data_IF_547142475793
#
_entry.id   IF_547142475793
#
_cell.length_a   1.000
_cell.length_b   1.000
_cell.length_c   1.000
_cell.angle_alpha   90.00
_cell.angle_beta   90.00
_cell.angle_gamma   90.00
#
_symmetry.space_group_name_H-M   'P 1'
#
loop_
_entity.id
_entity.type
_entity.pdbx_description
1 polymer ?
#
# COMPACT_ATOMS: atom_id res chain seq x y z
N UNK A 1 15.46 -9.44 0.84
CA UNK A 1 16.55 -8.76 -0.13
C UNK A 1 15.66 -7.68 -0.39
N UNK A 2 16.34 -6.91 0.72
CA UNK A 2 15.75 -5.46 1.10
C UNK A 2 16.53 -4.90 -0.30
N UNK A 3 15.87 -3.90 -1.44
CA UNK A 3 16.24 -3.03 -2.05
C UNK A 3 16.63 -2.00 -1.35
N UNK A 4 17.79 -1.61 -1.23
CA UNK A 4 18.45 -0.47 -0.88
C UNK A 4 18.19 0.69 -2.11
N UNK A 5 17.74 1.51 -1.85
CA UNK A 5 17.09 2.93 -2.39
C UNK A 5 18.13 3.38 -2.66
N UNK A 6 18.85 3.27 -4.37
CA UNK A 6 19.40 4.03 -5.05
C UNK A 6 20.04 5.60 -4.42
N UNK A 7 21.09 5.92 -3.41
CA UNK A 7 21.48 7.28 -3.09
C UNK A 7 22.66 7.81 -4.05
N UNK A 8 22.21 8.61 -4.51
CA UNK A 8 23.41 9.34 -4.67
C UNK A 8 24.55 9.84 -3.95
N UNK A 9 26.15 9.82 -4.17
CA UNK A 9 27.00 10.21 -3.28
C UNK A 9 26.91 11.78 -2.48
N UNK A 10 26.46 12.55 -3.26
CA UNK A 10 25.78 13.57 -2.34
C UNK A 10 24.91 13.86 -1.50
N UNK A 11 24.47 13.34 -1.07
CA UNK A 11 23.20 12.94 0.14
C UNK A 11 23.63 13.60 1.64
N UNK A 12 23.28 14.43 1.95
CA UNK A 12 23.63 14.95 3.51
C UNK A 12 23.43 13.93 4.45
N UNK A 13 24.07 13.14 5.27
CA UNK A 13 24.46 11.80 5.99
C UNK A 13 23.61 11.60 6.63
N UNK A 14 21.91 12.05 6.65
CA UNK A 14 21.03 11.73 7.60
C UNK A 14 19.46 11.58 7.15
N UNK A 15 19.38 10.78 6.17
CA UNK A 15 17.88 10.49 5.34
C UNK A 15 17.89 9.04 6.08
N UNK A 16 16.77 9.00 6.51
CA UNK A 16 16.06 8.01 7.13
C UNK A 16 14.88 7.24 6.14
N UNK A 17 14.91 6.26 5.40
CA UNK A 17 14.02 5.78 4.90
C UNK A 17 12.93 5.58 5.12
N UNK A 18 12.80 4.96 6.63
CA UNK A 18 11.98 4.56 7.22
C UNK A 18 11.07 5.71 8.11
N UNK A 19 11.20 6.96 8.01
CA UNK A 19 10.88 8.27 8.44
C UNK A 19 8.92 8.20 8.17
N UNK A 20 8.36 8.50 9.43
CA UNK A 20 7.39 8.76 9.04
C UNK A 20 7.17 10.38 8.61
N UNK A 21 6.08 10.43 7.19
CA UNK A 21 6.26 11.44 6.49
C UNK A 21 4.69 12.02 7.07
N UNK A 22 4.42 12.93 7.77
CA UNK A 22 3.30 13.83 7.83
C UNK A 22 2.80 14.34 6.30
N UNK A 23 1.25 14.04 6.49
CA UNK A 23 0.24 14.16 5.11
C UNK A 23 -0.93 15.18 5.39
N UNK A 24 -0.64 16.06 4.05
CA UNK A 24 -1.59 17.58 4.20
C UNK A 24 -2.75 16.81 3.28
N UNK A 25 -3.69 17.11 4.51
CA UNK A 25 -5.21 16.74 4.67
C UNK A 25 -6.28 17.73 5.05
N UNK A 26 -7.25 17.71 4.43
CA UNK A 26 -8.59 18.89 5.03
C UNK A 26 -8.61 18.64 6.17
N UNK A 27 -9.05 19.33 7.35
CA UNK A 27 -9.76 19.12 8.63
C UNK A 27 -11.05 17.97 8.65
N UNK A 28 -12.02 18.29 7.82
CA UNK A 28 -12.99 17.46 7.89
C UNK A 28 -12.37 15.80 7.29
N UNK A 29 -11.64 15.71 6.48
CA UNK A 29 -11.21 14.54 6.07
C UNK A 29 -10.26 13.90 7.27
N UNK A 30 -9.52 14.46 8.09
CA UNK A 30 -8.76 14.20 9.31
C UNK A 30 -9.76 13.43 10.24
N UNK A 31 -10.91 13.92 10.67
CA UNK A 31 -11.87 13.34 11.26
C UNK A 31 -12.89 12.63 10.72
N UNK A 32 -12.97 12.25 9.35
CA UNK A 32 -13.55 11.36 8.99
C UNK A 32 -12.51 10.01 8.98
N UNK A 33 -11.59 10.38 8.55
CA UNK A 33 -10.74 9.04 8.84
C UNK A 33 -10.18 8.59 9.55
N UNK A 34 -10.15 9.27 11.01
CA UNK A 34 -10.14 9.22 12.38
C UNK A 34 -11.03 7.77 12.66
N UNK A 35 -12.13 8.45 12.36
CA UNK A 35 -13.35 7.66 12.88
C UNK A 35 -13.45 6.12 11.85
N UNK A 36 -13.29 6.62 10.73
CA UNK A 36 -12.90 5.28 10.24
C UNK A 36 -11.83 4.44 10.28
N UNK A 37 -10.54 4.45 11.19
CA UNK A 37 -9.91 4.22 11.14
C UNK A 37 -9.74 3.32 12.62
N UNK A 38 -10.74 4.25 13.33
CA UNK A 38 -11.19 3.93 14.99
C UNK A 38 -12.34 2.48 14.79
N UNK A 39 -12.75 2.49 13.77
CA UNK A 39 -14.04 1.12 12.88
C UNK A 39 -12.97 -0.04 13.24
N UNK A 40 -13.63 -0.95 13.93
CA UNK A 40 -13.10 -2.37 14.07
C UNK A 40 -12.78 -2.98 12.80
N UNK A 41 -11.37 -3.26 12.37
CA UNK A 41 -11.39 -4.16 11.40
C UNK A 41 -10.60 -3.36 9.57
N UNK A 42 -10.89 -1.97 9.90
CA UNK A 42 -10.66 -1.26 8.81
C UNK A 42 -9.15 -0.53 8.92
N UNK A 43 -8.46 -0.38 7.61
CA UNK A 43 -7.23 0.38 7.42
C UNK A 43 -6.87 1.14 6.74
N UNK A 44 -6.23 1.98 6.70
CA UNK A 44 -5.90 2.77 5.81
C UNK A 44 -4.96 2.54 5.06
N UNK A 45 -4.49 2.37 3.69
CA UNK A 45 -3.39 2.02 2.71
C UNK A 45 -3.63 3.00 1.69
N UNK A 46 -2.24 3.29 1.56
CA UNK A 46 -1.92 3.71 -0.15
C UNK A 46 -1.82 3.07 -1.27
N UNK A 47 -2.91 3.80 -1.94
CA UNK A 47 -3.13 2.68 -3.37
C UNK A 47 -2.25 3.63 -4.24
N UNK A 48 -1.70 4.70 -4.23
CA UNK A 48 -1.44 5.24 -5.63
C UNK A 48 -0.16 6.60 -4.92
N UNK A 49 0.69 6.70 -5.59
CA UNK A 49 1.98 7.71 -5.19
C UNK A 49 1.68 8.70 -6.80
N UNK A 50 1.39 9.62 -6.60
CA UNK A 50 1.90 10.70 -8.38
C UNK A 50 2.05 11.99 -7.79
N UNK A 51 2.76 12.72 -8.81
CA UNK A 51 3.14 13.66 -9.37
C UNK A 51 1.49 14.83 -9.52
N UNK A 52 1.85 16.04 -8.99
CA UNK A 52 1.08 17.12 -9.48
C UNK A 52 1.60 18.36 -9.04
N UNK A 53 1.55 18.66 -10.07
CA UNK A 53 2.32 20.62 -10.43
C UNK A 53 3.21 20.49 -9.43
N UNK A 54 4.47 19.55 -9.13
CA UNK A 54 5.67 19.23 -8.31
C UNK A 54 4.97 19.36 -6.99
N UNK A 55 4.11 18.50 -6.70
CA UNK A 55 3.92 18.10 -5.31
C UNK A 55 3.25 16.72 -5.46
N UNK A 56 4.19 15.45 -4.53
CA UNK A 56 3.60 13.75 -4.84
C UNK A 56 2.73 14.28 -3.72
N UNK A 57 1.39 13.60 -4.20
CA UNK A 57 0.36 13.58 -3.79
C UNK A 57 0.16 11.81 -3.19
N UNK A 58 -0.87 11.83 -2.32
CA UNK A 58 -1.16 10.47 -1.96
C UNK A 58 -2.41 9.84 -1.80
N UNK A 59 -2.66 9.02 -3.16
CA UNK A 59 -4.32 8.51 -3.22
C UNK A 59 -4.06 7.21 -2.05
N UNK A 60 -5.42 7.66 -0.86
CA UNK A 60 -5.76 6.59 0.18
C UNK A 60 -6.69 6.20 0.00
N UNK A 61 -6.78 4.65 0.47
CA UNK A 61 -7.82 3.91 0.37
C UNK A 61 -7.75 3.19 1.84
N UNK A 62 -9.26 2.91 2.17
CA UNK A 62 -10.13 2.07 3.43
C UNK A 62 -9.90 0.76 2.82
N UNK A 63 -9.76 -0.32 3.73
CA UNK A 63 -9.89 -1.50 3.02
C UNK A 63 -10.29 -2.42 4.39
N UNK A 64 -11.42 -3.26 4.10
CA UNK A 64 -10.78 -4.19 5.30
C UNK A 64 -10.00 -5.83 5.20
N UNK A 65 -9.73 -6.40 6.24
CA UNK A 65 -8.58 -7.52 6.05
C UNK A 65 -9.81 -8.61 5.79
N UNK A 66 -9.41 -9.22 4.70
CA UNK A 66 -9.89 -10.49 4.81
C UNK A 66 -10.06 -11.68 5.29
N UNK A 67 -11.06 -12.53 5.57
CA UNK A 67 -11.29 -13.47 6.73
C UNK A 67 -10.31 -14.75 6.14
N UNK A 68 -9.97 -15.28 7.36
CA UNK A 68 -9.05 -16.88 7.15
C UNK A 68 -9.38 -17.26 5.85
N UNK A 69 -10.55 -17.79 5.92
CA UNK A 69 -11.51 -18.75 4.72
C UNK A 69 -11.29 -17.80 3.34
N UNK A 70 -11.46 -16.87 3.70
CA UNK A 70 -11.63 -16.03 1.86
C UNK A 70 -10.07 -16.15 1.57
N UNK A 71 -9.28 -15.54 2.36
CA UNK A 71 -8.05 -16.24 1.98
C UNK A 71 -7.81 -17.70 1.54
N UNK A 72 -8.14 -18.49 1.71
CA UNK A 72 -7.57 -19.78 0.84
C UNK A 72 -7.86 -19.84 -0.44
N UNK A 73 -9.73 -19.14 -0.57
CA UNK A 73 -10.05 -18.94 -1.59
C UNK A 73 -9.34 -18.50 -3.02
N UNK A 74 -8.91 -16.71 -2.32
CA UNK A 74 -7.97 -16.39 -3.62
C UNK A 74 -6.92 -16.38 -3.56
N UNK A 75 -5.96 -17.67 -2.67
CA UNK A 75 -4.32 -17.96 -2.92
C UNK A 75 -4.45 -18.93 -4.01
N UNK A 76 -5.78 -20.19 -3.94
CA UNK A 76 -6.42 -20.93 -4.90
C UNK A 76 -6.33 -20.36 -6.18
N UNK A 77 -7.04 -19.57 -6.43
CA UNK A 77 -7.19 -18.52 -7.76
C UNK A 77 -6.51 -17.62 -8.15
N UNK A 78 -5.25 -17.07 -7.34
CA UNK A 78 -3.86 -16.98 -7.69
C UNK A 78 -3.00 -17.52 -8.33
N UNK A 79 -3.15 -18.99 -7.53
CA UNK A 79 -1.58 -19.77 -7.88
C UNK A 79 -2.31 -20.48 -9.72
N UNK A 80 -3.43 -20.77 -9.63
CA UNK A 80 -4.11 -21.42 -11.18
C UNK A 80 -3.88 -20.32 -11.85
N UNK A 81 -4.04 -18.96 -11.71
CA UNK A 81 -3.57 -17.72 -12.89
C UNK A 81 -2.52 -17.64 -12.83
N UNK A 82 -1.46 -18.25 -12.25
CA UNK A 82 0.03 -17.55 -12.21
C UNK A 82 0.84 -18.50 -13.05
N UNK A 83 -0.24 -19.97 -12.94
CA UNK A 83 0.10 -21.26 -13.56
C UNK A 83 -0.27 -20.96 -15.20
N UNK A 84 -1.57 -20.49 -15.44
CA UNK A 84 -1.94 -20.68 -16.72
C UNK A 84 -1.27 -19.57 -17.58
N UNK A 85 -0.68 -18.76 -16.82
CA UNK A 85 0.58 -17.36 -17.28
C UNK A 85 1.30 -18.23 -18.10
N UNK A 86 1.85 -19.19 -17.06
CA UNK A 86 3.52 -19.96 -17.83
C UNK A 86 3.37 -20.98 -18.80
N UNK A 87 2.09 -20.94 -18.86
CA UNK A 87 1.36 -22.19 -19.73
C UNK A 87 1.94 -23.75 -19.13
N UNK A 88 1.57 -23.71 -17.79
CA UNK A 88 1.31 -24.79 -17.19
C UNK A 88 0.25 -25.28 -16.79
N UNK A 89 -0.82 -25.83 -17.85
CA UNK A 89 -2.29 -26.60 -17.92
C UNK A 89 -2.40 -27.42 -16.66
N UNK A 90 -3.14 -26.92 -15.52
CA UNK A 90 -3.20 -28.01 -14.28
C UNK A 90 -4.27 -29.16 -14.89
N UNK A 91 -3.88 -29.98 -15.94
CA UNK A 91 -4.60 -31.70 -15.82
C UNK A 91 -4.94 -32.22 -14.49
#
# INVERSE_FOLDING_TARGET
>A
MVRQHYQPANMIGHYDPEASRKLLLSKSQISTLIGLSQSQGLTLIPLKIYDKKGHLKMLLGIAKGKKKYDKRESIKKKDIARAKQRGIDPD
#
